data_IF_812905204249
#
_entry.id   IF_812905204249
#
_cell.length_a   1.000
_cell.length_b   1.000
_cell.length_c   1.000
_cell.angle_alpha   90.00
_cell.angle_beta   90.00
_cell.angle_gamma   90.00
#
_symmetry.space_group_name_H-M   'P 1'
#
loop_
_entity.id
_entity.type
_entity.pdbx_description
1 polymer ?
#
# COMPACT_ATOMS: atom_id res chain seq x y z
N UNK A 1 25.55 -2.41 -9.92
CA UNK A 1 25.36 -1.21 -9.24
C UNK A 1 24.20 -0.81 -10.04
N UNK A 2 23.04 -1.22 -9.57
CA UNK A 2 22.02 -0.85 -10.14
C UNK A 2 21.13 0.53 -9.22
N UNK A 3 21.78 1.62 -8.93
CA UNK A 3 21.36 2.57 -8.69
C UNK A 3 19.86 3.53 -9.03
N UNK A 4 18.79 2.45 -9.49
CA UNK A 4 17.26 2.79 -9.56
C UNK A 4 16.72 2.44 -7.96
N UNK A 5 15.95 3.48 -8.04
CA UNK A 5 14.99 2.91 -5.87
C UNK A 5 13.63 2.60 -6.65
N UNK A 6 14.20 0.96 -6.90
CA UNK A 6 12.65 0.75 -8.00
C UNK A 6 11.63 0.08 -6.46
N UNK A 7 12.29 -0.11 -5.42
CA UNK A 7 11.24 -0.49 -4.01
C UNK A 7 10.32 1.15 -3.18
N UNK A 8 11.31 1.88 -3.40
CA UNK A 8 10.54 3.29 -3.32
C UNK A 8 9.93 3.84 -4.21
N UNK A 9 9.88 3.31 -5.62
CA UNK A 9 8.51 3.99 -6.73
C UNK A 9 7.78 2.84 -6.60
N UNK A 10 7.82 1.19 -6.20
CA UNK A 10 6.74 0.78 -5.97
C UNK A 10 5.74 1.07 -5.12
N UNK A 11 6.39 1.95 -3.94
CA UNK A 11 5.69 2.04 -1.91
C UNK A 11 5.18 3.61 -3.12
N UNK A 12 5.89 4.41 -3.79
CA UNK A 12 5.44 5.96 -3.86
C UNK A 12 4.61 6.07 -5.06
N UNK A 13 4.59 5.28 -6.18
CA UNK A 13 3.41 5.26 -7.31
C UNK A 13 2.31 5.23 -7.25
N UNK A 14 1.59 4.20 -6.15
CA UNK A 14 -0.02 3.98 -6.17
C UNK A 14 0.00 5.76 -5.11
N UNK A 15 0.71 5.86 -4.03
CA UNK A 15 0.45 6.90 -3.28
C UNK A 15 -0.04 8.54 -4.34
N UNK A 16 1.37 8.62 -5.28
CA UNK A 16 1.02 9.64 -6.37
C UNK A 16 0.20 9.48 -7.13
N UNK A 17 0.28 8.59 -8.06
CA UNK A 17 -0.98 7.89 -8.92
C UNK A 17 -2.93 8.52 -7.54
N UNK A 18 -3.13 8.00 -6.78
CA UNK A 18 -3.78 8.09 -6.11
C UNK A 18 -4.24 9.60 -5.84
N UNK A 19 -3.02 10.41 -5.26
CA UNK A 19 -2.99 11.70 -5.29
C UNK A 19 -3.57 12.76 -6.23
N UNK A 20 -2.99 12.11 -7.95
CA UNK A 20 -3.32 13.16 -8.68
C UNK A 20 -4.80 12.51 -9.23
N UNK A 21 -5.79 11.26 -8.82
CA UNK A 21 -6.87 11.45 -8.83
C UNK A 21 -7.87 12.68 -8.77
N UNK A 22 -7.55 13.44 -7.62
CA UNK A 22 -8.12 14.74 -7.48
C UNK A 22 -7.99 16.09 -8.36
N UNK A 23 -6.80 15.67 -9.25
CA UNK A 23 -6.83 16.88 -10.71
C UNK A 23 -7.57 15.82 -11.52
N UNK A 24 -8.23 14.98 -11.39
CA UNK A 24 -8.95 15.11 -12.84
C UNK A 24 -10.11 15.21 -13.19
N UNK A 25 -10.59 15.69 -14.11
CA UNK A 25 -12.13 16.68 -14.28
C UNK A 25 -12.92 15.20 -13.44
N UNK A 26 -14.46 16.18 -13.68
CA UNK A 26 -15.06 15.15 -12.91
C UNK A 26 -16.09 14.84 -13.99
N UNK A 27 -15.70 14.57 -15.72
CA UNK A 27 -15.97 14.14 -16.37
C UNK A 27 -16.74 12.68 -16.62
N UNK A 28 -16.54 12.30 -15.47
CA UNK A 28 -17.27 10.43 -15.32
C UNK A 28 -16.77 9.29 -14.44
N UNK A 29 -17.48 8.53 -14.17
CA UNK A 29 -17.01 7.49 -12.63
C UNK A 29 -15.86 6.40 -13.55
N UNK A 30 -16.42 7.06 -15.07
CA UNK A 30 -15.83 5.78 -16.08
C UNK A 30 -13.75 6.04 -15.95
N UNK A 31 -13.84 7.32 -16.23
CA UNK A 31 -12.30 7.46 -16.31
C UNK A 31 -11.73 7.10 -14.86
N UNK A 32 -12.21 7.53 -13.94
CA UNK A 32 -11.31 7.24 -12.76
C UNK A 32 -11.07 5.93 -11.97
N UNK A 33 -12.26 4.92 -12.81
CA UNK A 33 -11.96 3.24 -13.22
C UNK A 33 -10.71 2.75 -13.67
N UNK A 34 -11.00 3.34 -14.91
CA UNK A 34 -10.21 2.47 -16.15
C UNK A 34 -8.54 3.52 -15.53
N UNK A 35 -8.45 4.80 -15.33
CA UNK A 35 -7.04 5.12 -14.76
C UNK A 35 -6.91 3.90 -13.53
N UNK A 36 -7.32 3.98 -12.25
CA UNK A 36 -7.10 3.03 -11.34
C UNK A 36 -6.72 1.64 -11.62
N UNK A 37 -7.29 0.89 -12.36
CA UNK A 37 -7.18 -0.46 -13.14
C UNK A 37 -5.89 0.15 -13.96
N UNK A 38 -5.60 1.04 -14.38
CA UNK A 38 -4.60 0.99 -15.52
C UNK A 38 -2.80 0.97 -14.79
N UNK A 39 -3.32 1.59 -13.36
CA UNK A 39 -2.30 2.19 -12.32
C UNK A 39 -1.75 0.63 -11.36
N UNK A 40 -3.23 -0.37 -10.96
CA UNK A 40 -2.96 -1.33 -10.35
C UNK A 40 -2.11 -2.32 -11.42
N UNK A 41 -2.31 -2.47 -12.72
CA UNK A 41 -1.84 -3.39 -13.39
C UNK A 41 -0.13 -2.81 -14.26
N UNK A 42 -0.27 -1.53 -14.21
CA UNK A 42 1.63 -1.00 -14.29
C UNK A 42 2.02 -1.64 -12.97
N UNK A 43 1.73 -1.15 -11.82
CA UNK A 43 2.45 -1.59 -10.45
C UNK A 43 2.16 -3.06 -10.68
N UNK A 44 1.47 -4.27 -10.67
CA UNK A 44 1.59 -5.18 -10.59
C UNK A 44 2.68 -5.78 -11.74
N UNK A 45 2.61 -5.25 -12.76
CA UNK A 45 3.79 -5.51 -14.31
C UNK A 45 5.14 -4.94 -13.76
N UNK A 46 5.12 -4.33 -12.63
CA UNK A 46 6.06 -3.52 -12.33
C UNK A 46 7.06 -4.39 -11.31
N UNK A 47 6.14 -4.78 -10.08
CA UNK A 47 6.45 -5.05 -9.09
C UNK A 47 7.06 -7.00 -9.53
N UNK A 48 6.34 -7.57 -10.48
CA UNK A 48 6.44 -8.72 -11.30
C UNK A 48 7.93 -8.65 -12.01
N UNK A 49 8.05 -7.27 -12.72
CA UNK A 49 9.09 -7.53 -13.40
C UNK A 49 10.34 -6.98 -12.86
N UNK A 50 10.63 -6.55 -11.24
CA UNK A 50 11.37 -6.09 -10.20
C UNK A 50 11.95 -7.19 -10.16
N UNK A 51 11.11 -8.45 -9.87
CA UNK A 51 11.17 -9.62 -9.21
C UNK A 51 11.99 -10.78 -10.23
N UNK A 52 11.32 -10.70 -11.46
CA UNK A 52 11.46 -11.74 -12.52
C UNK A 52 13.42 -11.38 -13.22
N UNK A 53 14.03 -9.99 -12.86
CA UNK A 53 14.34 -9.85 -13.27
C UNK A 53 16.19 -9.25 -12.39
N UNK A 54 16.06 -8.49 -11.11
CA UNK A 54 16.67 -8.63 -10.10
C UNK A 54 16.75 -9.77 -8.99
N UNK A 55 15.89 -10.63 -8.78
CA UNK A 55 15.53 -11.64 -8.14
C UNK A 55 16.78 -13.11 -8.49
N UNK A 56 18.06 -12.81 -7.92
CA UNK A 56 18.72 -13.90 -7.68
C UNK A 56 18.61 -15.47 -6.70
N UNK A 57 17.20 -15.72 -7.01
CA UNK A 57 17.18 -17.34 -5.78
C UNK A 57 18.18 -17.71 -5.02
N UNK A 58 20.03 -17.89 -5.79
CA UNK A 58 20.57 -18.53 -5.24
C UNK A 58 21.50 -17.84 -4.07
N UNK A 59 20.65 -16.85 -3.86
CA UNK A 59 21.76 -15.99 -2.46
C UNK A 59 20.71 -15.59 -1.67
N UNK A 60 21.13 -15.79 -0.38
CA UNK A 60 20.04 -15.69 0.93
C UNK A 60 20.52 -14.05 1.43
N UNK A 61 21.09 -13.62 0.73
CA UNK A 61 21.45 -11.94 1.04
C UNK A 61 19.93 -11.03 0.58
N UNK A 62 19.49 -10.09 1.30
CA UNK A 62 18.87 -9.19 1.62
C UNK A 62 18.86 -8.82 -0.38
N UNK A 63 18.11 -8.68 -1.39
CA UNK A 63 18.10 -7.92 -2.22
C UNK A 63 16.88 -6.71 -2.44
N UNK A 64 17.80 -5.92 -3.55
CA UNK A 64 17.32 -4.36 -3.67
C UNK A 64 17.31 -3.82 -2.68
N UNK A 65 18.36 -3.58 -1.69
CA UNK A 65 18.54 -2.81 -0.17
C UNK A 65 18.94 -1.37 -0.46
N UNK A 66 17.97 -0.07 0.36
CA UNK A 66 17.83 0.94 -0.19
C UNK A 66 17.75 1.53 0.50
N UNK A 67 19.56 2.58 0.95
CA UNK A 67 19.43 2.94 2.41
C UNK A 67 19.66 4.51 2.13
N UNK A 68 18.20 5.34 2.89
CA UNK A 68 18.35 6.76 2.94
C UNK A 68 18.42 7.27 4.26
N UNK A 69 19.43 7.89 4.09
CA UNK A 69 19.33 8.73 6.01
C UNK A 69 17.99 9.55 5.64
N UNK A 70 17.00 10.10 6.17
CA UNK A 70 16.23 10.46 5.99
C UNK A 70 16.25 11.97 7.16
N UNK A 71 16.36 11.24 8.71
CA UNK A 71 16.58 12.24 9.70
C UNK A 71 17.55 11.98 10.36
N UNK A 72 18.73 13.13 10.46
CA UNK A 72 20.01 12.97 11.29
C UNK A 72 20.03 13.32 12.25
N UNK A 73 19.29 13.63 13.11
CA UNK A 73 18.57 13.66 14.59
C UNK A 73 17.85 12.75 15.37
N UNK A 74 17.59 11.36 14.56
CA UNK A 74 17.32 10.65 15.17
C UNK A 74 17.70 8.92 14.93
N UNK A 75 18.65 9.16 14.13
CA UNK A 75 19.13 8.11 13.39
C UNK A 75 18.32 7.33 12.64
N UNK A 76 17.44 8.13 11.60
CA UNK A 76 16.16 7.65 11.27
C UNK A 76 16.88 7.42 9.67
N UNK A 77 16.67 6.08 9.33
CA UNK A 77 16.99 5.31 7.95
C UNK A 77 15.60 5.13 7.87
N UNK A 78 15.69 5.50 5.96
CA UNK A 78 14.27 4.77 5.30
C UNK A 78 15.36 3.51 4.89
N UNK A 79 14.99 2.80 5.29
CA UNK A 79 16.19 1.35 4.82
C UNK A 79 14.68 0.19 4.32
N UNK A 80 14.85 0.42 3.03
CA UNK A 80 13.96 -0.64 2.71
C UNK A 80 14.89 -1.96 1.84
N UNK A 81 14.02 -2.84 1.80
CA UNK A 81 15.06 -3.91 1.23
C UNK A 81 13.61 -4.98 0.96
N UNK A 82 13.83 -6.40 0.11
CA UNK A 82 13.11 -7.36 -0.32
C UNK A 82 13.34 -8.61 0.35
N UNK A 83 13.56 -9.30 1.49
CA UNK A 83 13.82 -11.02 1.76
C UNK A 83 12.99 -11.51 0.39
N UNK A 84 12.96 -13.02 0.47
CA UNK A 84 12.60 -13.79 0.08
C UNK A 84 11.32 -14.68 0.58
N UNK A 85 10.75 -14.03 1.88
CA UNK A 85 9.74 -14.20 2.54
C UNK A 85 8.97 -13.27 2.08
N UNK A 86 9.47 -11.80 2.02
CA UNK A 86 8.30 -10.47 1.51
C UNK A 86 7.38 -10.97 0.23
N UNK A 87 8.50 -11.58 -0.38
CA UNK A 87 8.16 -11.91 -2.31
C UNK A 87 6.79 -11.81 -2.20
N UNK A 88 6.19 -13.37 -1.92
CA UNK A 88 4.90 -13.43 -1.88
C UNK A 88 4.20 -12.89 -1.34
N UNK A 89 4.10 -12.03 -0.19
CA UNK A 89 2.42 -11.27 -0.17
C UNK A 89 2.97 -9.95 -0.99
N UNK A 90 4.24 -9.41 -1.10
CA UNK A 90 4.05 -8.69 -2.48
C UNK A 90 3.03 -8.97 -3.31
N UNK A 91 3.48 -9.96 -4.11
CA UNK A 91 3.23 -10.29 -5.09
C UNK A 91 1.44 -10.63 -5.62
N UNK A 92 1.10 -11.30 -4.13
CA UNK A 92 -0.17 -11.58 -3.72
C UNK A 92 -1.08 -10.14 -3.91
N UNK A 93 -0.29 -9.44 -3.04
CA UNK A 93 -1.20 -8.26 -2.34
C UNK A 93 -1.86 -7.15 -3.49
N UNK A 94 -0.60 -7.54 -4.27
CA UNK A 94 -1.18 -7.07 -6.01
C UNK A 94 -2.10 -7.32 -6.79
N UNK A 95 -1.77 -8.62 -6.87
CA UNK A 95 -2.71 -9.48 -7.87
C UNK A 95 -4.17 -9.28 -6.57
N UNK A 96 -4.46 -9.19 -5.53
CA UNK A 96 -5.55 -9.31 -4.85
C UNK A 96 -5.93 -7.78 -5.12
N UNK A 97 -5.33 -7.38 -5.13
CA UNK A 97 -5.53 -5.31 -4.87
C UNK A 97 -6.53 -5.30 -6.75
N UNK A 98 -5.41 -6.08 -7.73
CA UNK A 98 -5.83 -5.51 -8.97
C UNK A 98 -7.77 -6.47 -8.89
N UNK A 99 -7.64 -7.60 -8.73
CA UNK A 99 -8.65 -8.14 -8.49
C UNK A 99 -9.92 -7.42 -7.94
N UNK A 100 -9.53 -6.72 -6.72
CA UNK A 100 -10.33 -5.96 -5.96
C UNK A 100 -10.61 -4.74 -6.52
N UNK A 101 -10.16 -4.22 -7.49
CA UNK A 101 -10.31 -3.23 -7.83
C UNK A 101 -11.11 -3.20 -9.27
N UNK A 102 -11.20 -4.42 -9.77
CA UNK A 102 -12.02 -5.16 -10.80
C UNK A 102 -13.64 -5.20 -10.21
N UNK A 103 -13.74 -5.77 -9.27
CA UNK A 103 -14.69 -6.27 -8.91
C UNK A 103 -15.40 -4.84 -8.21
N UNK A 104 -14.89 -3.88 -8.07
CA UNK A 104 -15.45 -2.14 -7.35
C UNK A 104 -15.79 -1.87 -8.22
N UNK A 105 -16.63 -2.05 -9.73
CA UNK A 105 -17.39 -1.88 -10.61
C UNK A 105 -18.85 -1.34 -10.16
N UNK A 106 -19.25 -1.61 -9.27
CA UNK A 106 -20.73 -1.28 -9.03
C UNK A 106 -20.52 -0.25 -7.79
N UNK A 107 -19.52 0.30 -7.59
CA UNK A 107 -19.45 1.86 -6.67
C UNK A 107 -19.98 2.54 -7.29
N UNK A 108 -20.68 3.24 -6.90
CA UNK A 108 -20.87 4.66 -7.72
C UNK A 108 -20.64 5.77 -6.89
N UNK A 109 -21.24 5.56 -5.43
CA UNK A 109 -20.79 6.97 -4.68
C UNK A 109 -19.22 7.05 -4.38
N UNK A 110 -19.52 8.63 -4.34
CA UNK A 110 -18.00 9.09 -4.12
C UNK A 110 -16.42 8.40 -4.48
N UNK A 111 -17.35 8.22 -5.84
CA UNK A 111 -16.04 7.49 -6.70
C UNK A 111 -14.39 7.30 -6.45
N UNK A 112 -13.81 9.03 -6.66
CA UNK A 112 -12.80 9.48 -6.40
C UNK A 112 -11.49 9.07 -4.81
N UNK A 113 -12.73 9.01 -3.93
CA UNK A 113 -12.38 9.42 -2.75
C UNK A 113 -12.35 7.45 -2.36
N UNK A 114 -13.09 6.39 -2.63
CA UNK A 114 -13.17 5.01 -2.98
C UNK A 114 -11.73 4.64 -3.64
N UNK A 115 -11.40 5.12 -4.69
CA UNK A 115 -9.82 4.77 -5.69
C UNK A 115 -8.74 5.39 -5.10
N UNK A 116 -9.04 6.46 -4.68
CA UNK A 116 -7.90 7.00 -3.85
C UNK A 116 -7.35 6.11 -2.59
N UNK A 117 -8.40 6.12 -1.76
CA UNK A 117 -8.47 5.20 -0.41
C UNK A 117 -7.55 3.59 -1.04
N UNK A 118 -8.29 3.35 -2.00
CA UNK A 118 -8.06 2.12 -2.57
C UNK A 118 -6.58 2.10 -2.98
N UNK A 119 -6.42 3.16 -4.03
CA UNK A 119 -4.69 3.02 -3.80
C UNK A 119 -4.17 3.42 -2.73
N UNK A 120 -4.24 4.14 -1.61
CA UNK A 120 -3.27 4.25 -0.44
C UNK A 120 -3.26 3.25 0.50
N UNK A 121 -4.44 2.32 0.27
CA UNK A 121 -4.32 1.15 0.76
C UNK A 121 -3.33 0.54 0.28
N UNK A 122 -3.06 0.17 -0.84
CA UNK A 122 -2.42 -0.74 -1.83
C UNK A 122 -0.77 -0.40 -1.61
N UNK A 123 -0.14 0.77 -1.60
CA UNK A 123 0.61 1.27 -0.77
C UNK A 123 1.39 0.72 0.36
N UNK A 124 -0.03 1.10 1.29
CA UNK A 124 -0.04 0.89 2.96
C UNK A 124 0.30 -0.95 3.20
N UNK A 125 -0.60 -1.52 2.10
CA UNK A 125 0.05 -3.14 2.05
C UNK A 125 1.05 -3.75 1.54
N UNK A 126 2.31 -2.66 0.99
CA UNK A 126 3.59 -3.11 0.43
C UNK A 126 4.58 -2.68 1.57
N UNK A 127 4.20 -1.36 1.69
CA UNK A 127 5.25 -0.79 2.90
C UNK A 127 5.78 -1.54 3.97
N UNK A 128 4.81 -1.95 4.79
CA UNK A 128 5.25 -3.25 6.14
C UNK A 128 6.21 -4.49 5.64
N UNK A 129 5.83 -4.87 4.51
CA UNK A 129 7.03 -6.14 3.65
C UNK A 129 8.12 -5.90 3.29
N UNK A 130 8.06 -4.35 3.01
CA UNK A 130 9.44 -3.86 2.12
C UNK A 130 10.31 -3.10 3.00
N UNK A 131 9.71 -2.91 4.04
CA UNK A 131 10.36 -2.18 5.91
C UNK A 131 11.35 -2.77 6.27
N UNK A 132 12.33 -2.55 6.97
CA UNK A 132 13.60 -3.39 7.36
C UNK A 132 13.72 -2.70 8.93
N UNK A 133 13.36 -1.50 9.10
CA UNK A 133 13.88 -0.79 10.56
C UNK A 133 12.10 -0.94 10.81
N UNK A 134 11.94 -1.17 12.59
CA UNK A 134 10.68 -1.58 12.96
C UNK A 134 9.81 -0.14 12.70
N UNK A 135 10.41 1.04 13.29
CA UNK A 135 9.90 2.45 13.72
C UNK A 135 9.27 2.58 11.95
N UNK A 136 9.88 2.11 10.58
CA UNK A 136 9.36 2.14 8.98
C UNK A 136 8.20 1.58 8.85
N UNK A 137 8.60 0.31 9.80
CA UNK A 137 6.78 -0.82 9.55
C UNK A 137 6.40 -0.41 10.58
N UNK A 138 6.34 0.57 11.68
CA UNK A 138 5.33 1.20 12.65
C UNK A 138 4.18 1.93 11.75
N UNK A 139 5.16 2.87 11.02
CA UNK A 139 4.31 4.33 10.11
C UNK A 139 3.62 3.42 8.84
N UNK A 140 4.71 2.44 8.20
CA UNK A 140 3.68 1.86 7.53
C UNK A 140 2.09 1.14 7.31
N UNK A 141 2.29 0.84 8.34
CA UNK A 141 1.37 -0.23 9.38
C UNK A 141 0.17 0.62 9.39
N UNK A 142 0.60 1.65 10.11
CA UNK A 142 -0.49 2.62 10.70
C UNK A 142 -0.76 3.74 9.16
N UNK A 143 -0.60 3.67 8.52
CA UNK A 143 -0.45 4.53 6.81
C UNK A 143 -1.60 2.87 6.32
N UNK A 144 -1.69 2.19 6.52
CA UNK A 144 -2.42 0.82 6.02
C UNK A 144 -3.95 1.44 6.99
N UNK A 145 -4.03 1.10 8.67
CA UNK A 145 -5.15 1.12 8.68
C UNK A 145 -6.05 2.55 8.87
N UNK A 146 -5.53 3.75 8.02
CA UNK A 146 -6.40 4.86 8.20
C UNK A 146 -7.25 4.64 6.81
N UNK A 147 -6.75 4.37 5.31
CA UNK A 147 -7.38 4.11 4.43
C UNK A 147 -8.53 2.81 4.56
N UNK A 148 -8.28 1.73 5.65
CA UNK A 148 -9.15 0.58 6.01
C UNK A 148 -10.38 1.01 6.71
N UNK A 149 -9.91 2.20 7.59
CA UNK A 149 -10.93 2.68 8.28
C UNK A 149 -11.78 3.47 8.28
N UNK A 150 -11.36 4.33 6.50
CA UNK A 150 -12.28 5.29 5.64
C UNK A 150 -13.31 4.38 5.04
N UNK A 151 -12.82 3.45 4.48
CA UNK A 151 -13.80 2.62 3.84
C UNK A 151 -14.43 1.77 4.52
N UNK A 152 -14.67 1.16 5.43
CA UNK A 152 -15.32 0.80 6.48
C UNK A 152 -16.59 1.33 6.81
N UNK A 153 -15.89 2.70 7.21
CA UNK A 153 -17.21 3.80 7.65
C UNK A 153 -17.88 4.07 6.48
N UNK A 154 -17.59 4.85 5.67
CA UNK A 154 -18.30 5.36 4.48
C UNK A 154 -19.30 4.19 3.38
N UNK A 155 -18.73 3.05 2.89
CA UNK A 155 -19.09 1.94 2.71
C UNK A 155 -19.37 0.83 2.87
N UNK A 156 -19.08 0.61 5.17
CA UNK A 156 -19.38 -0.79 5.28
C UNK A 156 -21.11 -0.58 5.68
N UNK A 157 -21.57 -1.52 5.82
CA UNK A 157 -22.96 -1.75 6.50
C UNK A 157 -23.07 -0.78 7.48
N UNK A 158 -23.99 -0.22 8.68
CA UNK A 158 -24.21 0.38 9.61
C UNK A 158 -23.89 -0.70 10.86
N UNK A 159 -24.33 -1.66 10.50
CA UNK A 159 -23.58 -3.42 11.67
C UNK A 159 -21.95 -3.01 11.80
N UNK A 160 -21.30 -3.47 10.69
CA UNK A 160 -19.69 -2.85 10.55
C UNK A 160 -19.29 -1.63 11.61
N UNK A 161 -20.06 -0.60 11.42
CA UNK A 161 -19.44 1.01 11.92
C UNK A 161 -20.04 0.73 13.51
N UNK A 162 -20.78 -0.12 13.77
CA UNK A 162 -21.16 -0.06 15.02
C UNK A 162 -20.07 -1.06 16.04
N UNK A 163 -19.83 -1.87 15.05
CA UNK A 163 -18.61 -3.16 15.63
C UNK A 163 -17.70 -2.89 15.89
N UNK A 164 -17.22 -1.74 14.89
CA UNK A 164 -16.08 -0.80 15.11
C UNK A 164 -15.73 0.02 15.79
N UNK A 165 -16.88 1.29 15.93
CA UNK A 165 -16.71 1.98 17.26
C UNK A 165 -16.65 1.06 18.96
N UNK A 166 -17.53 -0.08 18.84
CA UNK A 166 -17.08 -1.04 19.75
C UNK A 166 -15.96 -1.92 19.60
N UNK A 167 -15.23 -2.24 18.78
CA UNK A 167 -13.88 -2.79 18.96
C UNK A 167 -12.67 -1.60 19.05
N UNK A 168 -12.62 -0.68 19.12
CA UNK A 168 -11.93 0.50 19.09
C UNK A 168 -12.35 1.03 20.72
N UNK A 169 -13.54 0.96 21.13
CA UNK A 169 -14.02 1.39 22.21
C UNK A 169 -13.66 0.20 23.32
N UNK A 170 -13.46 -0.77 23.21
CA UNK A 170 -13.32 -2.03 23.71
C UNK A 170 -12.04 -2.76 23.83
N UNK A 171 -10.96 -2.00 22.92
CA UNK A 171 -9.55 -2.12 22.79
C UNK A 171 -9.15 -1.62 23.98
N UNK A 172 -8.73 -2.01 25.30
CA UNK A 172 -8.15 -1.46 26.24
C UNK A 172 -6.72 -1.24 25.66
N UNK A 173 -6.51 -0.02 25.89
CA UNK A 173 -5.15 0.74 25.42
C UNK A 173 -4.08 -0.54 25.12
N UNK A 174 -3.30 -0.81 24.09
CA UNK A 174 -2.45 -1.71 23.82
C UNK A 174 -1.12 -2.17 24.98
N UNK A 175 -1.30 -3.03 25.60
CA UNK A 175 -0.80 -3.77 26.31
C UNK A 175 0.59 -3.95 25.63
N UNK A 176 1.64 -3.18 25.32
CA UNK A 176 2.75 -3.65 25.13
C UNK A 176 3.82 -2.84 25.91
N UNK A 177 3.51 -2.75 26.99
CA UNK A 177 4.63 -2.26 28.35
C UNK A 177 4.28 -2.80 29.16
N UNK A 178 4.41 -3.97 29.85
CA UNK A 178 4.89 -4.61 30.74
C UNK A 178 5.89 -5.71 30.54
#
# INVERSE_FOLDING_TARGET
MNNFPWLTLVVVLPITAGSLIFFLPHRGNKVIRWYTISICITELLLTTYAFGYHFQLDDPLMQLTENYQWINFFDFYWRLGIDGISIGPILLTGFITTLATLAAWPVTRDSRLFHFLMLAMYSGQIGPFSSQDLLLFFIMWELELIPVYLLLSMWGERNVCIQLQNLFCTLPEVPFFY
#
